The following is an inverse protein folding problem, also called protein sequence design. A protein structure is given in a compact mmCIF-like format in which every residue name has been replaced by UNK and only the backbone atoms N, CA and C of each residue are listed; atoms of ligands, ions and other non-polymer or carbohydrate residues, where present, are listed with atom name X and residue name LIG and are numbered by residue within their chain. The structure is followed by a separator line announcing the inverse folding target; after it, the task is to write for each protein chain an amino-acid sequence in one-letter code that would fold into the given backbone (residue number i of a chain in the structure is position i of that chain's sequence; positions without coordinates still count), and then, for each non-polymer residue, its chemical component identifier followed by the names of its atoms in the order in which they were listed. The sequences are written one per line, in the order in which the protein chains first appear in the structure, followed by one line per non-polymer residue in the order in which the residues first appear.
data_IF_850008293529
#
_entry.id   IF_850008293529
#
_cell.length_a   1.000
_cell.length_b   1.000
_cell.length_c   1.000
_cell.angle_alpha   90.00
_cell.angle_beta   90.00
_cell.angle_gamma   90.00
#
_symmetry.space_group_name_H-M   'P 1'
#
loop_
_entity.id
_entity.type
_entity.pdbx_description
1 polymer ?
#
# COMPACT_ATOMS: atom_id res chain seq x y z
N UNK A 1 54.45 -58.97 -10.18
CA UNK A 1 54.79 -57.41 -10.13
C UNK A 1 53.47 -57.61 -10.12
N UNK A 2 52.27 -57.10 -9.62
CA UNK A 2 51.21 -56.67 -9.50
C UNK A 2 51.11 -54.93 -9.69
N UNK A 3 50.58 -54.27 -10.90
CA UNK A 3 50.40 -52.79 -10.93
C UNK A 3 49.79 -52.41 -9.90
N UNK A 4 49.64 -51.77 -9.22
CA UNK A 4 48.73 -50.77 -8.20
C UNK A 4 48.05 -49.71 -8.70
N UNK A 5 46.79 -49.94 -9.80
CA UNK A 5 46.37 -48.00 -9.81
C UNK A 5 45.75 -47.83 -8.97
N UNK A 6 46.05 -46.31 -8.76
CA UNK A 6 45.56 -45.04 -7.91
C UNK A 6 44.85 -44.38 -8.49
N UNK A 7 43.21 -44.45 -8.06
CA UNK A 7 42.24 -43.81 -8.26
C UNK A 7 41.96 -42.58 -7.87
N UNK A 8 42.75 -41.05 -7.73
CA UNK A 8 42.83 -40.22 -7.53
C UNK A 8 40.77 -39.80 -7.45
N UNK A 9 40.23 -39.91 -6.32
CA UNK A 9 38.82 -38.96 -6.29
C UNK A 9 38.92 -37.75 -5.94
N UNK A 10 38.21 -36.75 -6.99
CA UNK A 10 38.86 -35.51 -7.08
C UNK A 10 37.55 -35.08 -6.32
N UNK A 11 36.95 -34.61 -5.33
CA UNK A 11 35.88 -34.12 -4.44
C UNK A 11 36.10 -32.51 -4.92
N UNK A 12 35.20 -32.17 -5.54
CA UNK A 12 34.73 -30.91 -6.20
C UNK A 12 33.71 -30.33 -4.59
N UNK A 13 34.35 -29.57 -4.07
CA UNK A 13 33.41 -28.68 -3.09
C UNK A 13 33.01 -27.40 -3.96
N UNK A 14 31.91 -27.57 -3.87
CA UNK A 14 31.17 -26.69 -4.51
C UNK A 14 30.69 -25.65 -3.13
N UNK A 15 31.46 -24.91 -3.35
CA UNK A 15 31.29 -23.79 -2.23
C UNK A 15 30.01 -23.36 -2.82
N UNK A 16 28.91 -23.48 -2.07
CA UNK A 16 27.63 -22.21 -2.63
C UNK A 16 27.70 -21.43 -1.74
N UNK A 17 27.85 -19.77 -2.29
CA UNK A 17 27.71 -18.60 -1.73
C UNK A 17 26.59 -18.69 -0.86
N UNK A 18 26.80 -18.57 -0.38
CA UNK A 18 25.29 -18.32 0.97
C UNK A 18 25.32 -16.91 0.42
N UNK A 19 24.18 -16.21 -0.34
CA UNK A 19 24.01 -14.78 -0.95
C UNK A 19 23.44 -14.35 0.16
N UNK A 20 24.32 -12.75 0.93
CA UNK A 20 23.71 -12.07 1.63
C UNK A 20 22.13 -12.03 1.91
N UNK A 21 21.80 -12.19 2.99
CA UNK A 21 20.53 -11.51 2.80
C UNK A 21 20.34 -9.91 2.68
N UNK A 22 19.98 -9.49 1.59
CA UNK A 22 19.63 -8.33 1.17
C UNK A 22 19.28 -7.09 2.31
N UNK A 23 18.43 -7.60 3.28
CA UNK A 23 18.13 -7.06 4.45
C UNK A 23 18.22 -7.70 5.84
N UNK A 24 18.71 -6.87 6.57
CA UNK A 24 18.59 -7.72 8.21
C UNK A 24 17.14 -7.59 8.79
N UNK A 25 16.73 -8.79 8.93
CA UNK A 25 15.01 -8.87 9.45
C UNK A 25 15.13 -7.82 11.24
N UNK A 26 15.99 -7.80 11.97
CA UNK A 26 15.89 -7.48 13.09
C UNK A 26 16.05 -6.20 13.17
N UNK A 27 16.86 -5.57 12.05
CA UNK A 27 16.84 -4.28 11.20
C UNK A 27 15.63 -3.22 11.39
N UNK A 28 14.83 -4.47 9.94
CA UNK A 28 13.75 -3.84 9.65
C UNK A 28 12.64 -3.96 10.41
N UNK A 29 12.45 -4.62 11.63
CA UNK A 29 11.80 -5.08 12.18
C UNK A 29 11.75 -3.58 13.36
N UNK A 30 12.67 -3.42 13.93
CA UNK A 30 13.35 -1.99 14.95
C UNK A 30 13.20 -0.79 14.10
N UNK A 31 12.65 -0.82 13.15
CA UNK A 31 12.61 0.73 12.30
C UNK A 31 11.17 0.74 12.49
N UNK A 32 10.44 -0.51 11.62
CA UNK A 32 9.00 -0.14 12.17
C UNK A 32 8.42 -0.29 13.36
N UNK A 33 9.47 -0.57 14.75
CA UNK A 33 8.66 -0.78 15.68
C UNK A 33 9.17 0.47 16.74
N UNK A 34 9.82 1.24 16.23
CA UNK A 34 10.64 2.64 16.64
C UNK A 34 9.59 3.51 15.53
N UNK A 35 9.02 3.68 14.84
CA UNK A 35 8.06 4.66 13.77
C UNK A 35 6.70 4.43 14.64
N UNK A 36 6.34 3.05 14.86
CA UNK A 36 4.80 2.93 15.18
C UNK A 36 4.99 3.07 16.79
N UNK A 37 6.22 2.96 17.17
CA UNK A 37 5.81 3.45 18.90
C UNK A 37 5.96 5.05 18.93
N UNK A 38 6.28 6.05 18.44
CA UNK A 38 6.47 7.10 18.22
C UNK A 38 4.88 7.48 17.77
N UNK A 39 4.24 6.94 16.86
CA UNK A 39 2.86 7.32 16.60
C UNK A 39 2.08 6.89 18.01
N UNK A 40 2.08 5.95 18.48
CA UNK A 40 1.04 5.02 19.74
C UNK A 40 1.10 5.94 21.08
N UNK A 41 2.48 6.53 21.17
CA UNK A 41 2.61 7.43 22.19
C UNK A 41 2.25 8.68 22.27
N UNK A 42 2.46 9.35 21.02
CA UNK A 42 1.43 10.31 20.70
C UNK A 42 0.02 10.71 20.67
N UNK A 43 -0.62 9.43 20.57
CA UNK A 43 -1.86 8.96 20.27
C UNK A 43 -2.82 7.85 20.81
N UNK A 44 -2.31 7.92 22.40
CA UNK A 44 -2.83 7.06 23.25
C UNK A 44 -4.43 6.88 23.14
N UNK A 45 -5.02 8.28 23.29
CA UNK A 45 -6.50 8.30 23.04
C UNK A 45 -6.42 7.61 21.63
N UNK A 46 -7.25 6.22 21.35
CA UNK A 46 -7.81 5.85 19.68
C UNK A 46 -9.06 6.85 19.20
N UNK A 47 -9.82 7.06 20.45
CA UNK A 47 -10.97 7.77 19.71
C UNK A 47 -10.60 9.19 19.23
N UNK A 48 -9.52 10.00 19.86
CA UNK A 48 -10.12 11.28 19.53
C UNK A 48 -9.68 11.97 18.58
N UNK A 49 -10.64 12.45 18.23
CA UNK A 49 -10.70 13.68 17.15
C UNK A 49 -9.71 14.24 16.31
N UNK A 50 -9.27 13.91 15.12
CA UNK A 50 -8.17 14.29 14.06
C UNK A 50 -8.63 15.87 14.16
N UNK A 51 -7.83 17.11 14.50
CA UNK A 51 -7.90 18.42 14.22
C UNK A 51 -7.09 19.00 13.07
N UNK A 52 -7.31 19.11 11.90
CA UNK A 52 -6.28 19.71 10.62
C UNK A 52 -7.17 21.38 10.73
N UNK A 53 -7.68 21.61 9.67
CA UNK A 53 -8.81 22.89 9.23
C UNK A 53 -10.33 22.51 9.92
N UNK A 54 -10.91 21.47 10.19
CA UNK A 54 -11.59 21.24 10.92
C UNK A 54 -11.57 20.09 11.55
N UNK A 55 -12.64 19.75 12.28
CA UNK A 55 -12.23 18.08 13.08
C UNK A 55 -13.43 17.64 12.19
N UNK A 56 -12.38 16.28 12.42
CA UNK A 56 -12.53 15.07 11.59
C UNK A 56 -12.85 13.35 13.25
N UNK A 57 -13.61 12.72 12.84
CA UNK A 57 -13.66 11.50 13.79
C UNK A 57 -12.02 10.66 13.48
N UNK A 58 -11.67 9.34 14.20
CA UNK A 58 -10.78 8.39 14.26
C UNK A 58 -10.88 7.92 13.05
N UNK A 59 -11.94 7.09 12.43
CA UNK A 59 -12.74 6.33 11.58
C UNK A 59 -12.40 7.12 10.32
N UNK A 60 -11.67 7.91 9.80
CA UNK A 60 -11.44 8.79 8.65
C UNK A 60 -10.03 7.45 8.13
N UNK A 61 -10.23 7.40 6.58
CA UNK A 61 -9.22 6.49 5.44
C UNK A 61 -7.90 6.91 5.96
N UNK A 62 -7.27 8.02 6.44
CA UNK A 62 -5.80 8.14 6.55
C UNK A 62 -5.36 7.22 8.04
N UNK A 63 -6.37 7.19 8.80
CA UNK A 63 -6.45 6.66 10.49
C UNK A 63 -6.40 4.92 9.63
N UNK A 64 -7.24 4.59 9.05
CA UNK A 64 -7.52 3.76 8.34
C UNK A 64 -6.31 3.14 7.68
N UNK A 65 -6.06 4.02 6.99
CA UNK A 65 -4.55 3.12 6.47
C UNK A 65 -3.22 2.75 7.68
N UNK A 66 -3.30 3.29 8.45
CA UNK A 66 -1.99 3.42 9.50
C UNK A 66 -2.59 2.10 10.45
N UNK A 67 -3.74 1.86 10.73
CA UNK A 67 -4.65 0.07 11.16
C UNK A 67 -3.90 -0.56 10.03
N UNK A 68 -4.61 -0.64 8.77
CA UNK A 68 -3.57 -1.54 7.73
C UNK A 68 -2.26 -1.97 8.28
N UNK A 69 -1.35 -0.86 7.73
CA UNK A 69 0.07 -0.96 8.37
C UNK A 69 0.50 -1.69 9.69
N UNK A 70 -0.72 -1.27 10.56
CA UNK A 70 -0.33 -2.10 12.13
C UNK A 70 -0.17 -3.47 12.25
N UNK A 71 -1.34 -4.01 11.33
CA UNK A 71 -1.82 -5.36 11.03
C UNK A 71 -0.57 -6.01 10.24
N UNK A 72 -0.23 -5.45 9.28
CA UNK A 72 0.73 -6.30 8.90
C UNK A 72 1.87 -6.01 9.49
N UNK A 73 2.25 -4.99 10.45
CA UNK A 73 3.25 -5.43 11.20
C UNK A 73 2.48 -6.93 12.68
N UNK A 74 1.30 -6.47 12.81
CA UNK A 74 1.15 -7.46 13.96
C UNK A 74 0.95 -8.99 13.36
N UNK A 75 1.20 -8.91 12.34
CA UNK A 75 0.81 -10.46 11.07
C UNK A 75 2.52 -10.82 11.29
N UNK A 76 3.27 -10.18 10.74
CA UNK A 76 4.96 -10.61 11.42
C UNK A 76 5.85 -10.34 12.17
N UNK A 77 4.89 -9.48 13.46
CA UNK A 77 5.23 -9.72 14.80
C UNK A 77 4.26 -9.19 15.59
N UNK A 78 3.58 -10.37 16.14
CA UNK A 78 1.88 -10.26 17.17
C UNK A 78 2.42 -10.06 18.54
N UNK A 79 2.18 -8.53 19.09
CA UNK A 79 2.35 -8.06 19.95
C UNK A 79 0.98 -7.63 20.40
N UNK A 80 0.10 -8.40 21.82
CA UNK A 80 -0.89 -7.90 22.51
C UNK A 80 -1.09 -6.27 22.57
N UNK A 81 -0.16 -5.79 22.65
CA UNK A 81 -0.60 -3.93 22.46
C UNK A 81 -0.92 -3.46 20.91
N UNK A 82 -0.39 -4.16 19.28
CA UNK A 82 -1.17 -3.97 18.50
C UNK A 82 -2.08 -4.06 18.26
N UNK A 83 -2.64 -5.51 18.89
CA UNK A 83 -4.09 -5.85 18.59
C UNK A 83 -5.13 -4.96 19.42
N UNK A 84 -4.60 -4.48 20.37
CA UNK A 84 -5.42 -4.00 21.61
C UNK A 84 -5.54 -2.30 21.02
N UNK A 85 -4.69 -1.99 20.54
CA UNK A 85 -4.87 -0.72 19.76
C UNK A 85 -5.47 -0.78 18.92
N UNK A 86 -5.76 -1.41 17.79
CA UNK A 86 -6.56 -1.67 16.59
C UNK A 86 -7.91 -2.10 16.98
N UNK A 87 -8.30 -3.31 17.92
CA UNK A 87 -9.09 -2.90 18.65
C UNK A 87 -10.08 -2.24 19.18
N UNK A 88 -9.73 -1.45 19.87
CA UNK A 88 -10.19 -0.46 20.84
C UNK A 88 -10.92 0.92 19.61
N UNK A 89 -9.76 0.86 18.89
CA UNK A 89 -9.98 1.72 17.99
C UNK A 89 -11.33 1.30 17.40
N UNK A 90 -11.38 0.31 16.82
CA UNK A 90 -12.44 -0.08 16.22
C UNK A 90 -13.57 -0.29 17.25
N UNK A 91 -13.55 -0.90 17.49
CA UNK A 91 -14.76 -0.76 19.45
C UNK A 91 -15.29 0.73 19.52
N UNK A 92 -14.39 1.31 19.44
CA UNK A 92 -14.80 3.15 20.06
C UNK A 92 -15.51 3.29 18.89
N UNK A 93 -15.22 3.11 17.54
CA UNK A 93 -16.39 3.65 16.75
C UNK A 93 -17.72 2.23 16.22
N UNK A 94 -17.92 1.93 17.40
CA UNK A 94 -18.60 0.63 17.04
C UNK A 94 -19.41 -0.14 15.92
N UNK A 95 -17.64 0.01 15.28
CA UNK A 95 -17.32 -0.80 13.82
C UNK A 95 -17.84 -0.66 12.78
N UNK A 96 -18.33 1.09 12.45
CA UNK A 96 -19.10 2.05 12.02
C UNK A 96 -18.21 2.43 11.39
N UNK A 97 -18.52 3.12 10.31
CA UNK A 97 -17.85 3.86 9.14
C UNK A 97 -18.26 5.51 9.27
N UNK A 98 -17.75 6.19 8.63
CA UNK A 98 -17.58 7.64 9.42
C UNK A 98 -18.80 8.36 9.06
N UNK A 99 -19.43 8.15 8.25
CA UNK A 99 -20.94 8.62 7.73
C UNK A 99 -21.90 7.50 7.50
N UNK A 100 -21.59 6.14 8.09
CA UNK A 100 -22.64 5.21 8.11
C UNK A 100 -22.39 4.24 7.32
N UNK A 101 -23.26 3.39 7.30
CA UNK A 101 -23.21 1.80 6.48
C UNK A 101 -24.08 2.10 4.74
N UNK A 102 -24.72 3.33 4.71
CA UNK A 102 -25.58 4.12 3.34
C UNK A 102 -24.59 4.96 2.58
N UNK A 103 -23.45 5.02 3.23
CA UNK A 103 -22.12 5.87 2.09
C UNK A 103 -21.64 4.98 1.37
N UNK A 104 -21.57 5.50 -0.03
CA UNK A 104 -20.36 4.46 -1.36
C UNK A 104 -19.17 5.13 -1.68
N UNK A 105 -18.56 5.98 -0.32
CA UNK A 105 -17.23 6.41 -0.70
C UNK A 105 -16.76 5.79 -0.11
N UNK A 106 -15.75 5.20 -0.86
CA UNK A 106 -14.32 4.45 -0.46
C UNK A 106 -13.69 4.33 0.96
N UNK A 107 -13.29 6.02 0.85
CA UNK A 107 -12.42 6.87 1.59
C UNK A 107 -13.24 6.21 3.37
N UNK A 108 -14.88 6.33 3.55
CA UNK A 108 -15.32 6.18 4.52
C UNK A 108 -15.18 4.88 4.98
N UNK A 109 -15.37 3.71 3.70
CA UNK A 109 -15.12 2.17 3.85
C UNK A 109 -14.08 1.66 4.57
N UNK A 110 -12.95 2.30 4.17
CA UNK A 110 -11.74 1.73 4.29
C UNK A 110 -11.01 1.21 5.70
N UNK A 111 -12.03 1.69 6.57
CA UNK A 111 -12.00 0.90 8.18
C UNK A 111 -12.05 -0.26 8.39
N UNK A 112 -12.91 -0.84 7.16
CA UNK A 112 -13.71 -2.16 7.04
C UNK A 112 -12.00 -3.10 6.52
N UNK A 113 -11.19 -2.86 6.26
CA UNK A 113 -10.01 -3.87 5.70
C UNK A 113 -9.10 -4.11 7.29
N UNK A 114 -9.42 -3.15 8.32
CA UNK A 114 -8.64 -3.72 9.22
C UNK A 114 -10.15 -4.70 10.38
N UNK A 115 -11.77 -3.55 10.03
CA UNK A 115 -12.41 -4.63 11.06
C UNK A 115 -12.51 -5.99 10.22
N UNK A 116 -12.11 -6.79 8.70
CA UNK A 116 -12.17 -7.90 8.70
C UNK A 116 -10.91 -8.52 9.24
N UNK A 117 -9.54 -8.43 9.23
CA UNK A 117 -8.69 -8.31 10.14
C UNK A 117 -8.63 -9.14 11.50
N UNK A 118 -9.40 -8.08 12.04
CA UNK A 118 -9.82 -8.36 14.00
C UNK A 118 -10.84 -9.55 13.80
N UNK A 119 -11.74 -9.29 13.26
CA UNK A 119 -12.70 -10.44 12.75
C UNK A 119 -12.37 -12.18 13.00
N UNK A 120 -11.12 -11.93 11.37
CA UNK A 120 -10.32 -13.52 11.43
C UNK A 120 -9.59 -13.47 12.57
N UNK A 121 -9.34 -12.78 13.17
CA UNK A 121 -8.70 -13.35 14.42
C UNK A 121 -9.56 -13.93 15.66
N UNK A 122 -10.31 -12.75 15.54
CA UNK A 122 -11.41 -13.41 16.77
C UNK A 122 -12.74 -13.40 16.25
N UNK A 123 -13.76 -14.00 15.46
CA UNK A 123 -15.04 -13.86 15.38
C UNK A 123 -15.82 -13.24 16.31
N UNK A 124 -16.17 -12.20 16.29
CA UNK A 124 -18.03 -11.66 16.59
C UNK A 124 -18.71 -10.84 15.61
N UNK A 125 -19.66 -11.70 14.88
CA UNK A 125 -20.63 -10.73 14.21
C UNK A 125 -21.00 -9.86 14.18
N UNK A 126 -20.73 -8.90 15.50
CA UNK A 126 -20.69 -7.17 15.59
C UNK A 126 -20.14 -7.04 14.84
N UNK A 127 -18.36 -7.23 14.85
CA UNK A 127 -17.35 -6.43 14.13
C UNK A 127 -17.60 -6.40 12.47
N UNK A 128 -18.36 -6.98 11.75
CA UNK A 128 -18.77 -7.23 10.51
C UNK A 128 -20.20 -6.45 10.15
N UNK A 129 -21.19 -6.21 10.93
CA UNK A 129 -22.70 -5.78 10.84
C UNK A 129 -22.37 -5.07 9.80
N UNK A 130 -21.59 -3.97 10.00
CA UNK A 130 -21.82 -2.62 9.07
C UNK A 130 -21.20 -3.02 8.03
N UNK A 131 -19.76 -3.66 8.00
CA UNK A 131 -18.89 -3.85 6.59
C UNK A 131 -20.22 -5.16 5.75
N UNK A 132 -21.04 -5.89 6.01
CA UNK A 132 -21.75 -6.22 5.92
C UNK A 132 -23.03 -5.87 4.90
N UNK A 133 -23.67 -4.42 5.63
CA UNK A 133 -24.26 -3.83 5.22
C UNK A 133 -24.05 -3.06 4.24
N UNK A 134 -22.52 -2.32 3.70
CA UNK A 134 -22.17 -1.43 3.38
C UNK A 134 -21.80 -2.15 1.55
N UNK A 135 -21.22 -3.46 2.18
CA UNK A 135 -21.05 -4.19 0.84
C UNK A 135 -21.71 -4.83 -0.01
N UNK A 136 -22.66 -5.40 0.90
CA UNK A 136 -24.20 -6.16 -0.04
C UNK A 136 -25.06 -4.71 -0.38
N UNK A 137 -24.66 -3.17 -0.26
CA UNK A 137 -25.52 -2.29 -1.24
C UNK A 137 -24.51 -1.98 -2.26
N UNK A 138 -23.02 -2.05 -2.06
CA UNK A 138 -22.43 -2.11 -3.24
C UNK A 138 -23.13 -3.50 -4.33
N UNK A 139 -22.79 -4.64 -3.97
CA UNK A 139 -23.43 -5.58 -4.76
C UNK A 139 -24.66 -5.50 -5.29
N UNK A 140 -25.27 -4.92 -4.69
CA UNK A 140 -26.85 -5.08 -4.63
C UNK A 140 -27.56 -3.77 -6.43
N UNK A 141 -26.03 -3.17 -6.23
CA UNK A 141 -26.87 -2.10 -7.36
C UNK A 141 -25.62 -2.30 -8.66
N UNK A 142 -25.95 -1.63 -10.05
CA UNK A 142 -25.65 -2.18 -11.18
C UNK A 142 -24.31 -0.79 -11.03
N UNK A 143 -24.22 0.33 -10.21
CA UNK A 143 -23.74 1.27 -10.27
C UNK A 143 -21.73 0.73 -10.01
N UNK A 144 -21.28 1.36 -10.97
CA UNK A 144 -19.42 1.09 -10.79
C UNK A 144 -18.37 2.26 -10.91
N UNK A 145 -19.10 4.03 -10.90
CA UNK A 145 -18.38 4.78 -10.97
C UNK A 145 -18.36 5.22 -9.57
N UNK A 146 -17.96 4.53 -8.51
CA UNK A 146 -17.93 4.81 -7.13
C UNK A 146 -16.44 5.13 -7.06
N UNK A 147 -15.19 5.09 -7.86
CA UNK A 147 -13.68 4.89 -7.70
C UNK A 147 -13.47 5.68 -9.06
N UNK A 148 -13.90 7.31 -8.53
CA UNK A 148 -13.57 8.22 -9.48
C UNK A 148 -12.52 8.97 -9.59
N UNK A 149 -11.74 8.52 -8.56
CA UNK A 149 -10.30 8.78 -8.45
C UNK A 149 -9.42 7.34 -7.75
N UNK A 150 -8.35 7.33 -8.37
CA UNK A 150 -7.75 6.17 -7.96
C UNK A 150 -7.59 6.10 -6.74
N UNK A 151 -7.21 7.20 -5.71
CA UNK A 151 -6.98 6.40 -4.45
C UNK A 151 -8.13 5.23 -3.75
N UNK A 152 -9.24 5.61 -4.06
CA UNK A 152 -10.35 4.76 -4.22
C UNK A 152 -10.25 3.64 -4.07
N UNK A 153 -9.31 3.10 -4.96
CA UNK A 153 -8.68 1.80 -5.54
C UNK A 153 -8.17 0.98 -4.05
N UNK A 154 -7.61 1.74 -3.46
CA UNK A 154 -6.54 1.56 -2.26
C UNK A 154 -7.68 1.41 -1.12
N UNK A 155 -8.46 2.50 -1.12
CA UNK A 155 -9.95 2.31 -0.04
C UNK A 155 -11.08 0.90 -0.34
N UNK A 156 -11.48 0.70 -1.79
CA UNK A 156 -12.59 0.14 -1.39
C UNK A 156 -11.94 -1.76 -1.70
N UNK A 157 -10.99 -1.92 -3.02
CA UNK A 157 -10.97 -2.85 -3.78
C UNK A 157 -10.41 -4.17 -2.60
N UNK A 158 -9.33 -4.36 -1.79
CA UNK A 158 -9.19 -4.88 -1.00
C UNK A 158 -10.18 -5.52 -0.13
N UNK A 159 -10.86 -4.22 0.32
CA UNK A 159 -12.27 -4.76 1.08
C UNK A 159 -13.90 -5.98 0.58
N UNK A 160 -13.55 -5.46 -0.71
CA UNK A 160 -14.35 -6.69 -1.24
C UNK A 160 -13.60 -7.71 -1.59
N UNK A 161 -11.97 -7.83 -1.61
CA UNK A 161 -11.31 -9.06 -1.86
C UNK A 161 -11.86 -10.03 -1.20
N UNK A 162 -11.36 -9.53 0.96
CA UNK A 162 -11.52 -9.64 1.79
C UNK A 162 -13.20 -10.27 2.24
N UNK A 163 -13.85 -9.25 1.85
CA UNK A 163 -15.21 -10.10 2.26
C UNK A 163 -15.58 -11.38 0.92
N UNK A 164 -14.84 -11.39 -0.25
CA UNK A 164 -15.37 -12.68 -1.47
C UNK A 164 -14.75 -13.47 -0.94
N UNK A 165 -13.86 -13.89 -0.08
CA UNK A 165 -13.16 -15.23 0.53
C UNK A 165 -13.87 -15.33 1.84
N UNK A 166 -13.99 -14.65 2.56
CA UNK A 166 -14.68 -14.15 4.38
C UNK A 166 -15.69 -14.90 3.71
N UNK A 167 -17.22 -14.82 2.94
CA UNK A 167 -18.45 -14.91 2.32
C UNK A 167 -18.23 -15.86 1.23
N UNK A 168 -16.83 -16.31 1.00
CA UNK A 168 -17.16 -17.13 -0.28
C UNK A 168 -18.11 -17.39 -1.51
N UNK A 169 -18.13 -16.29 -1.85
CA UNK A 169 -19.07 -15.15 -2.77
C UNK A 169 -18.41 -14.64 -4.02
N UNK A 170 -18.23 -15.49 -5.19
CA UNK A 170 -17.58 -14.76 -6.22
C UNK A 170 -18.36 -13.89 -7.08
N UNK A 171 -20.03 -13.03 -6.17
CA UNK A 171 -20.19 -11.66 -6.97
C UNK A 171 -19.35 -10.70 -6.14
N UNK A 172 -18.55 -10.74 -4.98
CA UNK A 172 -17.34 -9.38 -4.63
C UNK A 172 -16.73 -9.33 -5.78
N UNK A 173 -15.73 -10.42 -5.91
CA UNK A 173 -14.32 -10.02 -7.04
C UNK A 173 -14.99 -9.99 -8.26
N UNK A 174 -16.52 -10.21 -8.78
CA UNK A 174 -16.73 -9.74 -10.07
C UNK A 174 -17.07 -8.34 -10.02
N UNK A 175 -17.54 -7.74 -8.91
CA UNK A 175 -18.14 -6.33 -8.92
C UNK A 175 -16.73 -5.48 -8.96
N UNK A 176 -15.73 -5.76 -7.73
CA UNK A 176 -14.33 -5.59 -7.41
C UNK A 176 -13.56 -5.59 -9.05
N UNK A 177 -13.98 -6.34 -9.92
CA UNK A 177 -13.22 -6.63 -11.00
C UNK A 177 -13.81 -5.12 -12.09
N UNK A 178 -15.54 -5.39 -11.96
CA UNK A 178 -16.11 -4.50 -13.01
C UNK A 178 -15.86 -2.66 -12.38
N UNK A 179 -15.50 -2.64 -11.07
CA UNK A 179 -15.71 -1.10 -10.70
C UNK A 179 -13.77 -1.28 -11.17
N UNK A 180 -13.04 -1.61 -11.01
CA UNK A 180 -11.74 -1.28 -10.98
C UNK A 180 -11.55 -1.25 -12.32
N UNK A 181 -11.90 -2.46 -13.53
CA UNK A 181 -11.97 -1.87 -15.15
C UNK A 181 -13.25 -0.59 -15.18
N UNK A 182 -13.91 -0.29 -14.52
CA UNK A 182 -14.46 0.63 -15.40
C UNK A 182 -13.79 2.27 -14.36
N UNK A 183 -12.67 1.97 -13.82
CA UNK A 183 -11.75 3.48 -12.99
C UNK A 183 -10.89 3.44 -14.43
N UNK A 184 -10.35 2.38 -14.66
CA UNK A 184 -9.67 2.16 -15.27
C UNK A 184 -9.49 2.46 -16.89
N UNK A 185 -10.25 1.88 -17.44
CA UNK A 185 -10.83 1.93 -19.17
C UNK A 185 -11.89 3.05 -19.20
N UNK A 186 -12.87 3.49 -18.39
CA UNK A 186 -13.99 4.26 -18.89
C UNK A 186 -14.17 5.46 -18.22
N UNK A 187 -13.36 5.64 -16.72
CA UNK A 187 -13.79 6.78 -16.21
C UNK A 187 -12.93 7.63 -16.76
N UNK A 188 -13.86 9.01 -16.92
CA UNK A 188 -12.96 10.39 -17.52
C UNK A 188 -13.52 9.96 -18.72
N UNK A 189 -12.79 10.54 -19.84
CA UNK A 189 -12.90 10.65 -21.26
C UNK A 189 -12.10 9.46 -21.86
N UNK A 190 -11.19 8.73 -21.51
CA UNK A 190 -10.44 7.76 -22.03
C UNK A 190 -10.53 6.78 -20.94
N UNK A 191 -10.98 6.71 -19.67
CA UNK A 191 -10.00 5.87 -18.48
C UNK A 191 -9.06 6.52 -17.94
N UNK A 192 -8.92 5.92 -16.77
CA UNK A 192 -7.61 6.48 -15.63
C UNK A 192 -6.21 6.07 -15.97
N UNK A 193 -6.28 4.61 -16.26
CA UNK A 193 -4.82 3.93 -16.76
C UNK A 193 -4.42 4.69 -18.91
N UNK A 194 -2.79 4.96 -18.66
CA UNK A 194 -2.24 4.86 -19.77
C UNK A 194 -1.30 3.57 -19.61
N UNK A 195 -1.93 2.67 -20.42
CA UNK A 195 -1.31 1.57 -21.10
C UNK A 195 0.28 2.12 -21.90
N UNK A 196 0.12 3.13 -22.11
CA UNK A 196 2.11 3.67 -23.05
C UNK A 196 2.91 3.48 -21.53
N UNK A 197 2.41 4.60 -20.85
CA UNK A 197 3.25 5.00 -19.42
C UNK A 197 3.27 4.03 -18.39
N UNK A 198 2.13 2.94 -18.61
CA UNK A 198 1.89 2.21 -17.62
C UNK A 198 1.51 2.99 -16.35
N UNK A 199 1.15 3.98 -15.77
CA UNK A 199 0.72 4.74 -14.82
C UNK A 199 -0.80 5.62 -15.25
N UNK A 200 -1.29 5.91 -13.88
CA UNK A 200 -2.84 6.28 -13.67
C UNK A 200 -2.30 8.11 -13.57
N UNK A 201 -3.74 8.22 -14.27
CA UNK A 201 -3.97 9.77 -14.00
C UNK A 201 -4.46 9.87 -12.54
N UNK A 202 -4.40 11.19 -11.50
CA UNK A 202 -5.60 10.78 -10.28
C UNK A 202 -6.86 10.66 -10.40
N UNK A 203 -7.43 11.41 -11.34
CA UNK A 203 -9.08 11.27 -12.02
C UNK A 203 -9.16 12.20 -13.16
N UNK A 204 -10.26 12.58 -13.49
CA UNK A 204 -10.66 13.02 -15.11
C UNK A 204 -10.49 14.49 -14.78
N UNK A 205 -9.75 15.33 -13.53
CA UNK A 205 -9.45 16.40 -13.84
C UNK A 205 -8.09 16.55 -14.40
N UNK A 206 -7.42 15.30 -14.44
CA UNK A 206 -5.44 15.43 -14.34
C UNK A 206 -5.34 14.33 -15.88
N UNK A 207 -6.34 13.56 -16.44
CA UNK A 207 -6.18 12.92 -17.54
C UNK A 207 -6.08 14.13 -18.58
N UNK A 208 -5.65 13.67 -19.67
CA UNK A 208 -5.60 14.47 -20.98
C UNK A 208 -6.83 15.21 -21.14
N UNK A 209 -6.37 16.51 -21.92
CA UNK A 209 -5.44 17.05 -22.04
C UNK A 209 -4.62 17.60 -21.15
N UNK A 210 -4.60 17.54 -19.76
CA UNK A 210 -3.82 18.29 -18.43
C UNK A 210 -2.27 18.10 -18.87
N UNK A 211 -1.39 18.46 -18.55
CA UNK A 211 0.05 18.19 -18.44
C UNK A 211 0.36 19.25 -17.75
N UNK A 212 1.99 18.74 -17.28
CA UNK A 212 2.93 18.97 -16.09
C UNK A 212 3.12 20.27 -16.91
N UNK A 213 4.43 21.42 -16.59
CA UNK A 213 4.67 22.53 -17.26
C UNK A 213 5.94 21.74 -18.16
N UNK A 214 6.26 20.56 -18.30
CA UNK A 214 7.38 20.34 -18.84
C UNK A 214 6.60 19.44 -20.45
N UNK A 215 4.77 19.61 -20.53
CA UNK A 215 4.48 18.99 -21.56
C UNK A 215 4.18 16.88 -21.16
N UNK A 216 4.52 16.85 -20.46
CA UNK A 216 4.45 15.45 -20.02
C UNK A 216 3.05 15.24 -19.12
N UNK A 217 2.44 14.00 -19.06
CA UNK A 217 0.97 13.42 -18.37
C UNK A 217 1.17 13.44 -16.83
N UNK A 218 0.67 13.80 -16.13
CA UNK A 218 0.55 14.42 -14.84
C UNK A 218 0.42 12.95 -14.23
N UNK A 219 1.19 12.42 -13.64
CA UNK A 219 1.07 11.23 -12.78
C UNK A 219 1.29 11.22 -11.28
N UNK A 220 0.85 11.60 -10.02
CA UNK A 220 0.92 12.07 -8.75
C UNK A 220 1.72 10.20 -8.23
N UNK A 221 2.93 10.47 -7.63
CA UNK A 221 3.73 9.51 -6.70
C UNK A 221 2.42 8.66 -6.14
N UNK A 222 1.67 9.22 -4.86
CA UNK A 222 0.86 8.99 -3.55
C UNK A 222 -0.31 8.62 -4.52
N UNK A 223 -0.69 8.73 -5.40
CA UNK A 223 -1.89 7.61 -6.28
C UNK A 223 -1.61 6.60 -6.80
N UNK A 224 -0.20 6.83 -7.58
CA UNK A 224 0.00 5.75 -8.32
C UNK A 224 0.51 4.84 -7.33
N UNK A 225 0.84 5.19 -6.07
CA UNK A 225 1.63 4.18 -4.90
C UNK A 225 -0.29 3.58 -4.38
N UNK A 226 -1.34 4.18 -4.44
CA UNK A 226 -2.47 3.35 -4.31
C UNK A 226 -2.69 2.47 -4.79
N UNK A 227 -2.58 3.00 -6.27
CA UNK A 227 -3.19 1.71 -7.18
C UNK A 227 -2.11 0.46 -7.15
N UNK A 228 -0.75 0.54 -7.11
CA UNK A 228 0.39 -0.49 -7.56
C UNK A 228 0.32 -1.46 -5.41
N UNK A 229 -0.54 -0.70 -4.57
CA UNK A 229 -0.66 -1.45 -3.56
C UNK A 229 -1.79 -2.11 -3.27
N UNK A 230 -2.70 -1.39 -3.96
CA UNK A 230 -4.09 -2.32 -3.46
C UNK A 230 -4.39 -3.46 -4.72
N UNK A 231 -3.24 -3.34 -5.85
CA UNK A 231 -3.45 -4.55 -6.70
C UNK A 231 -2.11 -5.77 -6.00
N UNK A 232 -1.21 -5.18 -4.80
CA UNK A 232 -0.41 -6.07 -4.67
C UNK A 232 -1.32 -7.08 -3.27
N UNK A 233 -2.00 -5.90 -2.89
CA UNK A 233 -3.02 -6.33 -1.64
C UNK A 233 -3.82 -7.31 -1.57
N UNK A 234 -4.62 -6.52 -3.15
CA UNK A 234 -5.82 -7.79 -3.77
C UNK A 234 -4.97 -8.98 -4.19
N UNK A 235 -3.91 -9.12 -4.91
CA UNK A 235 -3.24 -10.59 -5.06
C UNK A 235 -2.77 -11.20 -3.61
N UNK A 236 -2.87 -10.58 -2.49
CA UNK A 236 -2.51 -11.32 -1.41
C UNK A 236 -3.72 -12.11 -0.80
N UNK A 237 -4.92 -11.48 -1.05
CA UNK A 237 -5.69 -12.42 -0.32
C UNK A 237 -6.64 -13.57 -1.15
N UNK A 238 -7.06 -12.82 -2.64
CA UNK A 238 -7.89 -13.78 -3.70
C UNK A 238 -7.03 -14.96 -3.49
N UNK A 239 -8.12 -16.14 -4.04
CA UNK A 239 -7.45 -16.79 -4.39
C UNK A 239 -7.02 -16.95 -5.45
N UNK A 240 -5.31 -18.42 -5.85
CA UNK A 240 -4.87 -17.84 -7.89
C UNK A 240 -6.06 -18.21 -8.78
N UNK A 241 -7.28 -19.38 -8.53
CA UNK A 241 -8.06 -19.32 -9.38
C UNK A 241 -9.46 -18.05 -9.59
N UNK A 242 -9.23 -17.19 -8.52
CA UNK A 242 -9.75 -15.80 -8.87
C UNK A 242 -10.30 -15.52 -10.11
N UNK A 243 -11.42 -15.18 -10.92
CA UNK A 243 -11.63 -14.81 -12.36
C UNK A 243 -10.86 -13.27 -12.41
N UNK A 244 -10.12 -13.10 -13.36
CA UNK A 244 -9.89 -11.92 -14.28
C UNK A 244 -8.05 -11.64 -12.99
N UNK A 245 -8.01 -12.73 -11.94
CA UNK A 245 -6.53 -12.34 -11.09
C UNK A 245 -5.49 -12.07 -12.02
N UNK A 246 -5.44 -12.82 -13.41
CA UNK A 246 -4.11 -11.84 -14.50
C UNK A 246 -4.15 -10.69 -14.96
N UNK A 247 -5.49 -10.36 -14.76
CA UNK A 247 -4.80 -8.82 -15.15
C UNK A 247 -4.81 -7.60 -13.93
N UNK A 248 -4.96 -8.13 -12.59
CA UNK A 248 -4.27 -7.41 -11.52
C UNK A 248 -2.76 -7.99 -11.43
N UNK A 249 -2.38 -9.23 -11.98
CA UNK A 249 -0.82 -9.02 -12.27
C UNK A 249 -0.01 -8.90 -13.02
N UNK A 250 -1.11 -8.36 -14.55
CA UNK A 250 -0.43 -7.27 -15.89
C UNK A 250 -0.21 -6.25 -15.08
N UNK A 251 -1.09 -5.74 -14.42
CA UNK A 251 -1.11 -4.20 -14.34
C UNK A 251 -0.40 -3.70 -12.92
N UNK A 252 0.10 -4.77 -12.26
CA UNK A 252 1.03 -4.64 -10.90
C UNK A 252 2.23 -4.65 -11.80
N UNK A 253 2.87 -5.48 -12.78
CA UNK A 253 3.99 -5.61 -13.58
C UNK A 253 3.77 -4.56 -14.92
N UNK A 254 3.41 -4.32 -15.06
CA UNK A 254 3.36 -3.04 -16.00
C UNK A 254 4.00 -1.51 -15.03
N UNK A 255 2.92 -1.38 -13.67
CA UNK A 255 3.30 -0.16 -13.12
C UNK A 255 4.65 -0.35 -12.61
N UNK A 256 5.07 -1.59 -11.92
CA UNK A 256 6.21 -1.94 -11.68
C UNK A 256 7.41 -1.59 -12.42
N UNK A 257 7.07 -1.92 -13.63
CA UNK A 257 8.26 -1.77 -14.89
C UNK A 257 8.31 -0.24 -15.10
N UNK A 258 7.08 0.54 -14.82
CA UNK A 258 7.31 2.01 -15.36
C UNK A 258 8.17 2.62 -14.13
N UNK A 259 7.47 2.23 -12.72
CA UNK A 259 8.49 3.05 -11.75
C UNK A 259 10.13 2.74 -11.53
N UNK A 260 10.61 1.57 -12.08
CA UNK A 260 12.33 1.65 -12.47
C UNK A 260 12.99 2.25 -12.71
N UNK A 261 12.89 3.13 -14.05
CA UNK A 261 13.49 3.95 -14.81
C UNK A 261 13.27 5.64 -13.92
N UNK A 262 12.54 5.73 -13.26
CA UNK A 262 12.28 6.97 -12.70
C UNK A 262 12.54 7.26 -11.26
N UNK A 263 13.13 6.21 -10.96
CA UNK A 263 13.87 5.96 -9.47
C UNK A 263 14.51 6.68 -9.19
N UNK A 264 14.93 8.31 -8.17
CA UNK A 264 15.72 8.86 -7.68
C UNK A 264 17.05 7.98 -7.55
N UNK A 265 18.01 9.05 -7.44
CA UNK A 265 19.00 8.67 -7.30
C UNK A 265 19.73 8.36 -5.72
N UNK A 266 18.57 8.66 -4.81
CA UNK A 266 18.88 9.28 -3.54
C UNK A 266 17.40 8.02 -2.98
N UNK A 267 17.15 7.15 -3.70
CA UNK A 267 16.14 5.89 -3.41
C UNK A 267 14.80 6.10 -3.45
N UNK A 268 14.11 7.79 -3.64
CA UNK A 268 12.94 7.90 -3.30
C UNK A 268 12.46 7.99 -4.72
N UNK A 269 11.13 8.58 -5.10
CA UNK A 269 10.85 9.10 -5.82
C UNK A 269 10.51 10.79 -6.41
N UNK A 270 10.11 10.43 -7.07
CA UNK A 270 9.44 12.80 -7.18
C UNK A 270 8.25 12.50 -6.57
N UNK A 271 8.00 13.56 -6.63
CA UNK A 271 6.06 13.60 -5.82
C UNK A 271 5.23 13.89 -7.40
N UNK A 272 5.79 15.01 -8.47
CA UNK A 272 5.37 14.77 -9.66
C UNK A 272 6.32 13.59 -10.44
N UNK A 273 5.89 12.30 -10.77
CA UNK A 273 6.61 11.50 -11.34
C UNK A 273 7.31 11.36 -12.68
N UNK A 274 6.90 11.92 -14.15
CA UNK A 274 7.52 12.86 -14.46
C UNK A 274 7.71 13.88 -14.99
N UNK A 275 7.82 15.09 -14.58
CA UNK A 275 8.03 16.20 -13.72
C UNK A 275 8.81 16.86 -12.71
N UNK A 276 10.39 15.56 -12.86
CA UNK A 276 11.01 15.85 -11.39
C UNK A 276 10.99 18.03 -11.33
N UNK A 277 11.16 18.62 -11.91
CA UNK A 277 11.51 20.08 -12.19
C UNK A 277 9.99 21.08 -11.38
N UNK A 278 8.86 20.49 -11.80
CA UNK A 278 7.66 20.71 -10.91
C UNK A 278 7.58 19.65 -9.60
N UNK A 279 7.19 19.74 -8.68
CA UNK A 279 7.78 19.60 -7.22
C UNK A 279 8.35 18.14 -7.25
N UNK A 280 9.14 18.18 -8.07
CA UNK A 280 10.49 17.46 -7.77
C UNK A 280 10.37 16.81 -6.00
N UNK A 281 11.47 15.79 -5.67
CA UNK A 281 11.90 15.87 -4.24
C UNK A 281 11.72 14.72 -3.44
N UNK A 282 12.19 14.51 -2.24
CA UNK A 282 11.63 12.85 -1.63
C UNK A 282 10.06 13.23 -1.44
N UNK A 283 9.10 12.25 -1.55
CA UNK A 283 8.01 11.76 -1.19
C UNK A 283 7.85 10.49 -0.52
N UNK A 284 7.18 10.44 0.63
CA UNK A 284 7.76 9.25 1.84
C UNK A 284 6.50 7.57 1.50
N UNK A 285 5.74 8.57 1.52
CA UNK A 285 4.29 7.88 1.04
C UNK A 285 4.41 6.70 -0.36
N UNK A 286 4.19 7.72 -1.28
CA UNK A 286 3.94 6.56 -2.47
C UNK A 286 5.75 5.62 -2.64
N UNK A 287 6.76 6.77 -2.29
CA UNK A 287 8.10 5.57 -2.21
C UNK A 287 7.81 4.20 -1.10
N UNK A 288 7.10 4.30 0.11
CA UNK A 288 7.07 3.32 0.58
C UNK A 288 5.73 2.34 -0.08
N UNK A 289 5.13 2.76 -0.92
CA UNK A 289 3.46 2.15 -1.44
C UNK A 289 4.28 1.26 -2.90
N UNK A 290 5.20 1.64 -3.49
CA UNK A 290 6.03 1.28 -4.59
C UNK A 290 7.25 -0.32 -3.75
N UNK A 291 7.70 0.31 -2.58
CA UNK A 291 8.77 -0.81 -2.14
C UNK A 291 7.47 -1.30 -1.67
N UNK A 292 6.30 -1.54 -1.00
CA UNK A 292 6.04 -2.36 -0.54
C UNK A 292 5.17 -3.41 -2.21
N UNK A 293 4.56 -2.74 -2.84
CA UNK A 293 4.07 -3.53 -3.79
C UNK A 293 5.18 -4.49 -4.62
N UNK A 294 6.36 -3.70 -4.67
CA UNK A 294 7.40 -4.51 -5.66
C UNK A 294 8.22 -5.48 -4.78
N UNK A 295 8.28 -5.20 -3.50
CA UNK A 295 8.75 -6.46 -2.88
C UNK A 295 7.97 -7.79 -2.45
N UNK A 296 6.78 -7.84 -2.37
CA UNK A 296 5.27 -8.30 -2.50
C UNK A 296 5.81 -9.17 -4.18
N UNK A 297 6.13 -8.42 -4.74
CA UNK A 297 6.05 -8.90 -6.61
C UNK A 297 6.91 -9.95 -6.56
N UNK A 298 8.26 -9.73 -5.76
CA UNK A 298 9.01 -10.31 -5.64
C UNK A 298 9.11 -11.42 -4.75
N UNK A 299 8.19 -11.16 -3.64
CA UNK A 299 8.60 -12.78 -2.42
C UNK A 299 7.25 -13.49 -3.39
N UNK A 300 6.11 -13.33 -4.29
CA UNK A 300 5.43 -14.13 -4.81
C UNK A 300 5.98 -14.57 -5.96
N UNK A 301 7.20 -14.05 -6.49
CA UNK A 301 7.50 -14.85 -7.98
C UNK A 301 7.07 -14.12 -9.43
N UNK A 302 5.92 -12.62 -8.87
CA UNK A 302 5.27 -12.33 -9.80
C UNK A 302 6.63 -11.05 -10.81
N UNK A 303 7.34 -11.08 -9.73
CA UNK A 303 8.76 -9.76 -10.16
C UNK A 303 9.83 -10.49 -10.45
N UNK A 304 10.67 -9.99 -11.48
CA UNK A 304 12.42 -10.81 -11.21
C UNK A 304 13.08 -9.63 -10.80
N UNK A 305 13.56 -10.95 -9.07
CA UNK A 305 14.09 -10.68 -7.92
C UNK A 305 15.39 -9.62 -8.13
N UNK A 306 16.04 -10.14 -9.55
CA UNK A 306 17.75 -9.38 -9.81
C UNK A 306 17.19 -8.33 -10.19
N UNK A 307 16.12 -7.85 -11.10
CA UNK A 307 16.04 -6.64 -11.12
C UNK A 307 15.33 -5.47 -10.38
N UNK A 308 14.32 -6.05 -9.39
CA UNK A 308 13.46 -5.27 -8.57
C UNK A 308 14.17 -5.41 -7.16
N UNK A 309 15.13 -6.39 -6.81
CA UNK A 309 15.81 -6.39 -5.31
C UNK A 309 16.37 -4.74 -5.09
N UNK A 310 17.49 -4.38 -5.88
CA UNK A 310 18.03 -3.26 -5.77
C UNK A 310 17.44 -2.27 -5.94
N UNK A 311 16.39 -2.09 -6.44
CA UNK A 311 14.99 -0.93 -6.51
C UNK A 311 14.21 -1.20 -4.86
N UNK A 312 14.08 -2.04 -4.77
CA UNK A 312 13.32 -2.57 -3.50
C UNK A 312 14.66 -1.83 -2.37
N UNK A 313 15.75 -2.34 -2.27
CA UNK A 313 16.56 -1.68 -1.09
C UNK A 313 17.07 -0.49 -1.08
N UNK A 314 17.24 0.05 -2.36
CA UNK A 314 17.65 1.01 -2.53
C UNK A 314 16.38 2.28 -1.89
N UNK A 315 14.85 1.65 -2.07
CA UNK A 315 13.62 2.90 -1.84
C UNK A 315 13.89 2.77 0.54
N UNK A 316 13.58 1.60 0.06
CA UNK A 316 13.87 1.21 1.54
C UNK A 316 14.66 1.98 2.39
N UNK A 317 16.51 1.67 2.21
CA UNK A 317 17.24 2.31 3.01
C UNK A 317 16.93 4.16 2.67
N UNK A 318 16.67 4.78 1.74
CA UNK A 318 16.22 5.31 1.39
C UNK A 318 15.24 6.40 2.83
N UNK A 319 14.19 5.72 2.81
CA UNK A 319 13.03 5.79 3.62
C UNK A 319 14.08 5.84 5.53
N UNK A 320 14.91 4.71 5.25
CA UNK A 320 15.91 4.94 6.47
C UNK A 320 16.53 5.83 7.30
N UNK A 321 17.22 5.90 6.26
CA UNK A 321 18.40 7.14 6.36
C UNK A 321 17.97 8.55 6.29
N UNK A 322 16.80 9.03 5.02
CA UNK A 322 16.50 10.48 5.32
C UNK A 322 15.11 11.00 6.06
N UNK A 323 13.99 9.42 5.83
CA UNK A 323 13.02 9.94 6.38
C UNK A 323 12.12 9.29 7.79
N UNK A 324 13.10 8.30 8.53
CA UNK A 324 12.68 8.30 9.94
C UNK A 324 13.57 8.84 10.72
N UNK A 325 13.14 9.39 11.78
CA UNK A 325 14.08 10.22 12.28
C UNK A 325 14.12 9.08 13.84
N UNK A 326 15.17 9.82 14.59
CA UNK A 326 15.66 9.17 15.89
C UNK A 326 14.53 9.21 17.14
N UNK A 327 13.74 10.04 16.95
CA UNK A 327 12.20 9.97 17.79
C UNK A 327 11.51 9.22 16.95
N UNK A 328 11.36 8.50 16.17
CA UNK A 328 10.66 7.83 15.28
C UNK A 328 9.88 8.19 14.15
N UNK A 329 9.68 9.97 14.63
CA UNK A 329 8.70 10.75 12.94
C UNK A 329 9.23 9.92 11.84
N UNK A 330 7.99 10.09 11.10
CA UNK A 330 8.75 9.74 9.33
C UNK A 330 8.75 11.52 8.89
N UNK A 331 9.42 12.05 8.48
CA UNK A 331 9.50 13.20 7.18
C UNK A 331 9.52 13.06 5.86
N UNK A 332 8.98 13.83 4.93
CA UNK A 332 9.11 13.81 3.51
C UNK A 332 7.60 13.38 3.38
N UNK A 333 6.32 13.02 4.30
CA UNK A 333 5.18 12.73 3.82
C UNK A 333 4.50 14.11 3.77
N UNK A 334 4.45 13.65 2.03
CA UNK A 334 2.73 15.00 1.82
C UNK A 334 1.85 14.84 2.22
N UNK A 335 1.52 15.78 2.63
CA UNK A 335 -0.19 16.27 3.84
C UNK A 335 -1.06 15.83 2.45
N UNK A 336 -2.23 15.48 2.85
CA UNK A 336 -3.63 15.01 2.06
C UNK A 336 -3.88 16.05 0.96
N UNK A 337 -4.23 15.71 -0.07
CA UNK A 337 -4.94 16.07 -1.01
C UNK A 337 -4.63 15.58 -2.42
N UNK A 338 -4.73 15.71 -3.70
CA UNK A 338 -4.67 15.09 -5.29
C UNK A 338 -3.79 15.55 -6.11
N UNK A 339 -2.95 16.33 -6.28
CA UNK A 339 -1.86 16.33 -6.78
C UNK A 339 -0.66 16.57 -6.41
N UNK A 340 0.23 17.16 -7.33
CA UNK A 340 1.78 17.08 -6.70
C UNK A 340 2.05 18.65 -5.59
N UNK A 341 1.02 19.64 -6.13
CA UNK A 341 1.42 20.67 -5.22
C UNK A 341 0.95 20.78 -3.81
N UNK A 342 -0.09 19.66 -3.52
CA UNK A 342 -0.58 19.67 -2.23
C UNK A 342 0.42 19.22 -1.35
N UNK A 343 -0.07 20.12 0.24
CA UNK A 343 1.14 19.93 1.07
C UNK A 343 2.63 20.08 0.69
N UNK A 344 3.19 21.23 -0.14
CA UNK A 344 4.36 21.77 -0.16
C UNK A 344 5.01 22.62 0.34
N UNK A 345 5.92 22.86 0.52
CA UNK A 345 7.33 22.16 0.07
C UNK A 345 7.33 20.84 1.41
N UNK A 346 7.70 20.10 0.81
CA UNK A 346 8.36 19.09 1.53
C UNK A 346 9.37 18.72 2.68
N UNK A 347 9.81 18.52 4.09
CA UNK A 347 10.59 18.35 4.21
C UNK A 347 11.08 17.50 5.72
N UNK A 348 12.29 17.15 5.55
CA UNK A 348 12.54 16.19 7.15
C UNK A 348 11.83 16.19 8.17
N UNK A 349 11.24 17.88 8.70
CA UNK A 349 10.63 18.09 10.03
C UNK A 349 9.45 18.72 9.65
N UNK A 350 8.47 18.47 8.70
CA UNK A 350 7.36 19.07 8.61
C UNK A 350 6.53 18.21 8.88
N UNK A 351 5.77 18.49 9.86
CA UNK A 351 4.42 17.70 10.36
C UNK A 351 3.63 17.67 9.09
N UNK A 352 3.05 16.29 8.24
CA UNK A 352 1.89 16.85 7.73
C UNK A 352 0.46 17.35 8.47
N UNK A 353 -0.58 17.45 7.81
CA UNK A 353 -1.42 17.26 8.12
C UNK A 353 -2.21 16.23 8.68
N UNK A 354 -1.84 15.05 8.30
CA UNK A 354 -2.00 13.47 9.03
C UNK A 354 -0.94 12.75 9.15
N UNK A 355 -0.77 11.98 10.45
CA UNK A 355 0.90 11.82 10.62
C UNK A 355 0.55 10.01 10.26
N UNK A 356 -0.32 9.70 10.57
CA UNK A 356 -0.69 8.09 10.16
C UNK A 356 -0.39 7.32 9.15
N UNK A 357 -1.40 7.83 7.98
CA UNK A 357 -1.48 7.25 6.67
C UNK A 357 0.05 6.92 6.07
N UNK A 358 1.03 7.95 6.32
CA UNK A 358 2.34 7.84 5.89
C UNK A 358 3.43 7.03 6.67
N UNK A 359 2.97 6.53 7.68
CA UNK A 359 3.37 5.57 8.85
C UNK A 359 2.59 4.37 8.51
N UNK A 360 1.23 3.93 7.72
CA UNK A 360 0.72 3.02 7.42
C UNK A 360 1.57 2.12 6.10
N UNK A 361 1.84 3.61 5.32
CA UNK A 361 2.36 2.79 3.86
C UNK A 361 3.79 2.70 4.47
N UNK A 362 4.84 3.07 5.37
CA UNK A 362 5.79 2.57 6.04
C UNK A 362 5.83 1.07 6.19
N UNK A 363 4.81 1.20 7.22
CA UNK A 363 4.17 0.14 7.92
C UNK A 363 4.29 -1.77 7.03
N UNK A 364 3.41 -1.39 5.71
CA UNK A 364 3.10 -2.80 4.82
C UNK A 364 4.42 -2.39 4.09
N UNK A 365 5.19 -1.60 3.65
CA UNK A 365 6.36 -1.60 3.09
C UNK A 365 7.20 -2.36 4.14
N UNK A 366 8.21 -2.11 5.45
CA UNK A 366 8.41 -3.03 6.11
C UNK A 366 8.35 -4.46 6.57
N UNK A 367 6.78 -4.60 6.60
CA UNK A 367 6.56 -5.99 6.47
C UNK A 367 6.98 -7.14 4.94
N UNK A 368 6.90 -6.21 3.74
CA UNK A 368 6.97 -6.90 2.95
C UNK A 368 8.27 -7.32 2.87
N UNK A 369 8.94 -6.15 2.87
CA UNK A 369 10.46 -6.20 2.99
C UNK A 369 11.28 -7.29 4.14
N UNK A 370 10.86 -7.66 5.49
CA UNK A 370 11.17 -8.31 6.34
C UNK A 370 11.01 -10.34 5.97
N UNK A 371 9.76 -9.57 4.87
CA UNK A 371 9.18 -11.25 4.49
C UNK A 371 10.79 -11.82 3.25
N UNK A 372 11.62 -10.69 2.95
CA UNK A 372 12.21 -11.24 1.49
C UNK A 372 13.46 -11.97 2.08
N UNK A 373 14.05 -12.97 1.40
CA UNK A 373 15.34 -13.59 1.94
C UNK A 373 16.24 -13.68 1.41
#
# INVERSE_FOLDING_TARGET
MKKISMTLFLALLVAGTLAAQPFDRDSVLTQMEQANRYFMEKWPDVGKTIVTNIERPSNIWTRGVYYEGLMALYEIWPKEEYYNYAYDWAEFHDWNFRYGTANRNADDYCAAQTYIDLYNLEPDPKKLKNTRATMNMLLNTPQLDDWSWIDAIQMGMPVLAKMGVLEQDTRYFQKMYDMYMFTRNEHGDNGLFNPEDGLWWRDADFDPPYTEPNGEDSYWSRGNGWVIAALAKTLSIVPEETPHRDQYVEDLKSMAAALVPIQRTDGFWNVSLHDPNHYGGKELSGTALFVYAMAYGVNQGLLDREKYLPVIAKGWNAMIDAGLQKNGFLGYVQSTGKEPKDGQPLSKDKIPDFEDYGLGCFLLAGSEVYKMD
#
